data_IF_385301372764
#
_entry.id   IF_385301372764
#
_cell.length_a   1.000
_cell.length_b   1.000
_cell.length_c   1.000
_cell.angle_alpha   90.00
_cell.angle_beta   90.00
_cell.angle_gamma   90.00
#
_symmetry.space_group_name_H-M   'P 1'
#
loop_
_entity.id
_entity.type
_entity.pdbx_description
1 polymer ?
#
# COMPACT_ATOMS: atom_id res chain seq x y z
N UNK A 1 -0.28 12.41 17.25
CA UNK A 1 0.59 10.79 16.92
C UNK A 1 -0.52 10.45 15.43
N UNK A 2 0.02 10.16 14.19
CA UNK A 2 -0.67 9.80 13.38
C UNK A 2 -1.02 8.15 13.85
N UNK A 3 -2.29 8.25 13.09
CA UNK A 3 -2.72 6.63 13.81
C UNK A 3 -2.51 5.41 12.73
N UNK A 4 -2.59 5.69 11.56
CA UNK A 4 -1.66 5.24 10.70
C UNK A 4 -0.84 5.83 9.75
N UNK A 5 0.68 4.56 9.63
CA UNK A 5 1.47 4.89 8.38
C UNK A 5 1.32 3.92 7.33
N UNK A 6 1.31 4.73 6.05
CA UNK A 6 1.16 4.03 4.95
C UNK A 6 2.52 3.92 4.62
N UNK A 7 3.19 2.59 4.41
CA UNK A 7 4.85 2.22 4.14
C UNK A 7 4.59 1.79 2.60
N UNK A 8 5.53 2.73 1.90
CA UNK A 8 5.16 2.82 0.23
C UNK A 8 6.60 1.89 -0.21
N UNK A 9 7.08 1.38 -0.22
CA UNK A 9 8.10 0.26 -0.72
C UNK A 9 8.66 0.86 -2.51
N UNK A 10 9.74 1.38 -2.62
CA UNK A 10 9.90 1.67 -4.20
C UNK A 10 11.12 1.58 -4.80
N UNK A 11 11.48 0.97 -5.64
CA UNK A 11 12.21 0.99 -6.82
C UNK A 11 12.05 1.08 -8.19
N UNK A 12 12.61 2.05 -8.49
CA UNK A 12 12.99 2.20 -9.93
C UNK A 12 11.56 2.50 -10.54
N UNK A 13 10.54 2.79 -9.42
CA UNK A 13 9.16 3.38 -9.84
C UNK A 13 8.74 4.36 -10.16
N UNK A 14 9.31 5.21 -10.40
CA UNK A 14 9.15 6.60 -10.61
C UNK A 14 7.92 6.98 -11.65
N UNK A 15 7.50 6.26 -12.45
CA UNK A 15 6.67 6.42 -13.18
C UNK A 15 4.85 6.01 -12.29
N UNK A 16 5.11 5.61 -11.35
CA UNK A 16 3.90 4.96 -11.11
C UNK A 16 3.00 5.70 -9.63
N UNK A 17 4.80 6.75 -9.02
CA UNK A 17 4.21 7.15 -8.16
C UNK A 17 3.26 8.31 -7.84
N UNK A 18 3.19 8.53 -8.95
CA UNK A 18 2.21 10.55 -9.13
C UNK A 18 0.62 9.68 -8.92
N UNK A 19 0.03 8.64 -9.35
CA UNK A 19 -1.22 8.24 -9.85
C UNK A 19 -1.20 7.42 -7.74
N UNK A 20 -0.22 7.06 -7.37
CA UNK A 20 -0.22 6.66 -6.05
C UNK A 20 -0.94 7.38 -5.33
N UNK A 21 0.81 8.28 -5.27
CA UNK A 21 0.46 9.49 -4.19
C UNK A 21 -0.60 10.37 -4.23
N UNK A 22 -1.36 10.78 -5.28
CA UNK A 22 -2.51 11.75 -5.64
C UNK A 22 -3.97 11.01 -5.12
N UNK A 23 -3.51 9.89 -5.31
CA UNK A 23 -4.92 9.08 -5.15
C UNK A 23 -4.88 8.88 -3.38
N UNK A 24 -3.57 8.64 -2.69
CA UNK A 24 -4.05 8.91 -1.31
C UNK A 24 -3.95 10.30 -0.91
N UNK A 25 -3.34 10.85 -0.77
CA UNK A 25 -3.26 12.43 -0.79
C UNK A 25 -4.71 12.82 -0.67
N UNK A 26 -6.00 12.27 -1.59
CA UNK A 26 -7.25 12.52 -1.57
C UNK A 26 -8.06 11.78 -1.11
N UNK A 27 -7.62 11.00 -0.15
CA UNK A 27 -8.12 10.27 0.91
C UNK A 27 -9.14 11.06 1.96
N UNK A 28 -9.76 10.68 2.67
CA UNK A 28 -10.52 11.35 3.23
C UNK A 28 -10.36 11.34 5.08
N UNK A 29 -9.73 10.37 4.98
CA UNK A 29 -8.86 10.27 6.89
C UNK A 29 -8.11 10.94 7.44
N UNK A 30 -8.28 11.33 8.23
CA UNK A 30 -7.74 12.59 8.68
C UNK A 30 -6.46 12.01 10.03
N UNK A 31 -6.26 11.36 9.61
CA UNK A 31 -4.98 10.44 11.30
C UNK A 31 -4.08 9.74 10.27
N UNK A 32 -3.66 10.18 8.77
CA UNK A 32 -2.44 8.75 8.49
C UNK A 32 -1.24 10.12 7.72
N UNK A 33 0.11 8.96 7.69
CA UNK A 33 1.02 9.75 6.78
C UNK A 33 1.37 8.46 6.07
N UNK A 34 2.25 8.95 4.96
CA UNK A 34 3.20 8.49 4.16
C UNK A 34 4.41 8.24 5.06
N UNK A 35 4.95 6.84 4.31
CA UNK A 35 6.00 6.79 4.92
C UNK A 35 6.85 6.36 3.03
N UNK A 36 7.12 6.84 2.31
CA UNK A 36 7.37 6.53 1.39
C UNK A 36 9.41 5.88 1.13
N UNK A 37 9.56 4.61 1.17
CA UNK A 37 10.89 3.89 1.12
C UNK A 37 11.76 3.95 -0.41
N UNK A 38 12.17 4.65 -0.61
CA UNK A 38 12.99 4.73 -2.05
C UNK A 38 14.26 3.10 -2.00
N UNK A 39 14.38 2.58 -2.49
CA UNK A 39 15.46 1.39 -2.20
C UNK A 39 16.13 1.23 -3.01
N UNK A 40 16.94 2.47 -2.89
CA UNK A 40 18.15 2.73 -3.87
C UNK A 40 18.09 2.60 -5.59
N UNK A 41 16.60 3.50 -5.93
CA UNK A 41 16.23 3.90 -7.21
C UNK A 41 17.47 4.66 -7.94
N UNK A 42 18.00 4.64 -9.35
CA UNK A 42 18.66 4.97 -10.16
C UNK A 42 17.77 5.95 -10.91
N UNK A 43 16.31 6.05 -10.99
CA UNK A 43 15.99 6.69 -11.99
C UNK A 43 14.93 8.12 -11.81
N UNK A 44 15.33 8.85 -10.65
CA UNK A 44 14.99 9.82 -9.98
C UNK A 44 14.39 10.05 -9.46
N UNK A 45 13.70 8.97 -9.23
CA UNK A 45 12.43 8.90 -8.05
C UNK A 45 12.84 10.04 -6.72
N UNK A 46 13.57 9.71 -6.14
CA UNK A 46 13.83 10.87 -4.61
C UNK A 46 14.10 11.91 -5.13
N UNK A 47 14.88 12.56 -5.89
CA UNK A 47 14.60 14.06 -6.54
C UNK A 47 13.72 14.50 -6.64
N UNK A 48 12.80 13.64 -7.59
CA UNK A 48 10.76 13.89 -8.30
C UNK A 48 10.29 14.33 -6.66
N UNK A 49 10.54 12.64 -6.29
CA UNK A 49 9.50 13.15 -4.65
C UNK A 49 9.92 14.10 -3.34
N UNK A 50 11.19 14.81 -3.48
CA UNK A 50 11.36 15.62 -2.78
C UNK A 50 10.80 17.29 -3.27
N UNK A 51 11.10 16.91 -4.62
CA UNK A 51 10.31 18.51 -5.53
C UNK A 51 8.70 18.26 -5.46
N UNK A 52 8.04 17.40 -5.82
CA UNK A 52 7.06 17.26 -5.93
C UNK A 52 5.89 17.26 -4.87
N UNK A 53 6.08 15.99 -3.83
CA UNK A 53 5.50 15.69 -2.28
C UNK A 53 6.69 15.79 -1.28
N UNK A 54 6.93 17.31 -0.79
CA UNK A 54 7.93 17.62 0.15
C UNK A 54 6.51 17.46 1.44
N UNK A 55 5.28 16.92 1.65
CA UNK A 55 4.86 16.83 2.97
C UNK A 55 5.10 14.82 3.37
N UNK A 56 5.53 14.55 2.36
CA UNK A 56 5.42 13.10 2.48
C UNK A 56 7.08 12.73 3.50
N UNK A 57 7.36 11.31 4.03
CA UNK A 57 8.28 11.23 5.10
C UNK A 57 8.93 10.12 4.02
N UNK A 58 10.02 10.69 3.70
CA UNK A 58 10.87 9.82 2.41
C UNK A 58 12.27 9.05 3.25
N UNK A 59 12.43 8.15 3.08
CA UNK A 59 13.55 7.26 3.35
C UNK A 59 14.32 6.69 2.23
N UNK A 60 15.17 7.37 2.06
CA UNK A 60 16.37 6.81 0.72
C UNK A 60 17.60 6.01 1.22
N UNK A 61 17.15 5.13 0.55
CA UNK A 61 17.90 3.76 0.81
C UNK A 61 19.67 3.82 0.32
N UNK A 62 20.60 3.49 0.56
CA UNK A 62 21.47 3.57 -0.45
C UNK A 62 21.71 2.43 -1.51
N UNK A 63 21.20 1.40 -1.53
CA UNK A 63 21.07 0.54 -1.95
C UNK A 63 19.82 -0.57 -1.94
N UNK A 64 19.40 -1.25 -2.66
CA UNK A 64 18.37 -2.21 -2.47
C UNK A 64 18.29 -3.54 -1.95
N UNK A 65 17.49 -3.86 -0.82
CA UNK A 65 18.00 -4.56 0.36
C UNK A 65 16.67 -5.26 0.17
N UNK A 66 15.94 -5.52 -0.82
CA UNK A 66 14.70 -6.41 -1.18
C UNK A 66 13.72 -5.90 -1.15
N UNK A 67 12.61 -6.33 -1.30
CA UNK A 67 11.24 -5.75 -1.23
C UNK A 67 11.13 -5.71 0.58
N UNK A 68 11.34 -7.29 1.15
CA UNK A 68 11.06 -6.63 2.87
C UNK A 68 12.02 -5.99 3.60
N UNK A 69 13.44 -5.64 2.99
CA UNK A 69 14.07 -4.83 3.38
C UNK A 69 13.91 -3.19 3.16
N UNK A 70 13.22 -3.16 2.49
CA UNK A 70 12.71 -1.92 1.88
C UNK A 70 11.27 -1.53 2.99
N UNK A 71 10.28 -2.44 3.43
CA UNK A 71 9.07 -2.91 3.84
C UNK A 71 9.62 -2.09 5.28
N UNK A 72 10.64 -3.06 6.05
CA UNK A 72 10.92 -3.27 7.39
C UNK A 72 11.69 -1.60 7.98
N UNK A 73 12.55 -1.19 6.57
CA UNK A 73 12.71 0.30 6.68
C UNK A 73 11.40 1.35 6.89
N UNK A 74 10.71 0.83 6.50
CA UNK A 74 9.44 1.72 6.75
C UNK A 74 8.52 1.52 7.77
N UNK A 75 8.33 0.40 8.13
CA UNK A 75 7.81 -0.62 9.58
C UNK A 75 8.35 0.57 10.73
N UNK A 76 10.00 0.00 10.69
CA UNK A 76 10.83 0.81 12.01
C UNK A 76 10.70 2.09 12.12
N UNK A 77 9.97 3.14 10.90
CA UNK A 77 10.17 4.40 11.06
C UNK A 77 8.75 4.70 11.22
N UNK A 78 8.25 4.05 11.34
CA UNK A 78 6.68 4.37 11.78
C UNK A 78 6.62 4.53 13.68
N UNK A 79 5.40 5.38 13.76
CA UNK A 79 5.29 5.76 15.13
C UNK A 79 3.57 5.15 15.31
N UNK A 80 2.86 5.48 14.02
CA UNK A 80 1.78 4.91 14.61
C UNK A 80 1.70 3.68 14.76
N UNK A 81 -0.19 3.04 15.46
CA UNK A 81 -0.64 2.12 15.69
C UNK A 81 -0.47 1.09 14.48
N UNK A 82 -1.08 1.55 13.44
CA UNK A 82 -1.13 0.73 12.25
C UNK A 82 -0.47 0.94 11.64
N UNK A 83 -0.28 -0.25 10.64
CA UNK A 83 0.92 0.25 9.69
C UNK A 83 -0.09 -0.88 8.18
N UNK A 84 0.10 0.18 7.16
CA UNK A 84 -0.76 0.11 6.03
C UNK A 84 0.67 -0.52 4.84
N UNK A 85 0.53 -1.43 4.62
CA UNK A 85 1.90 -1.73 3.22
C UNK A 85 0.99 -1.74 2.14
N UNK A 86 1.46 -0.66 1.05
CA UNK A 86 0.89 -0.18 -0.04
C UNK A 86 2.31 -0.28 -1.12
N UNK A 87 1.58 -1.09 -2.48
CA UNK A 87 2.61 -1.37 -3.76
C UNK A 87 2.49 0.02 -4.30
N UNK A 88 3.52 0.78 -5.00
CA UNK A 88 3.89 2.11 -5.60
C UNK A 88 2.96 1.82 -6.49
N UNK A 89 2.87 1.05 -7.59
CA UNK A 89 1.88 0.67 -8.85
C UNK A 89 0.32 0.65 -8.28
N UNK A 90 -0.18 0.77 -7.38
CA UNK A 90 -1.84 0.83 -6.73
C UNK A 90 -2.45 2.27 -6.88
N UNK A 91 -3.65 2.12 -7.22
CA UNK A 91 -4.21 3.43 -6.65
C UNK A 91 -5.61 3.07 -6.12
N UNK A 92 -5.37 3.79 -4.69
CA UNK A 92 -6.51 3.62 -4.14
C UNK A 92 -8.33 4.22 -4.16
N UNK A 93 -9.42 3.58 -4.17
CA UNK A 93 -10.42 4.43 -4.54
C UNK A 93 -10.84 5.44 -3.02
N UNK A 94 -11.32 6.03 -3.05
CA UNK A 94 -11.80 7.25 -2.41
C UNK A 94 -12.31 5.73 -1.24
N UNK A 95 -11.80 6.93 0.43
CA UNK A 95 -12.48 5.86 1.25
C UNK A 95 -12.05 4.82 1.88
N UNK A 96 -11.01 3.96 1.14
CA UNK A 96 -9.86 2.90 1.09
C UNK A 96 -9.42 2.95 1.99
N UNK A 97 -9.03 4.36 2.88
CA UNK A 97 -8.44 3.83 4.50
C UNK A 97 -9.02 4.04 4.99
N UNK A 98 -10.30 4.78 4.93
CA UNK A 98 -10.94 4.63 6.38
C UNK A 98 -12.43 3.09 6.65
N UNK A 99 -12.22 2.80 5.21
CA UNK A 99 -12.52 0.92 5.65
C UNK A 99 -11.88 0.04 5.77
N UNK A 100 -10.48 -0.01 5.37
CA UNK A 100 -9.82 -0.48 6.59
C UNK A 100 -9.71 0.11 7.62
N UNK A 101 -9.52 1.07 8.38
CA UNK A 101 -9.51 1.45 9.60
C UNK A 101 -10.79 1.15 10.95
N UNK A 102 -11.68 1.38 9.89
CA UNK A 102 -12.87 0.98 10.58
C UNK A 102 -13.31 -0.87 10.77
N UNK A 103 -13.03 -1.28 9.67
CA UNK A 103 -12.14 -2.95 9.64
C UNK A 103 -11.56 -3.22 10.69
N UNK A 104 -10.01 -2.88 11.12
CA UNK A 104 -9.12 -3.37 11.98
C UNK A 104 -9.71 -3.00 13.06
N UNK A 105 -10.23 -2.08 13.51
CA UNK A 105 -10.58 -1.53 14.71
C UNK A 105 -11.98 -2.20 15.36
N UNK A 106 -12.75 -2.63 14.29
CA UNK A 106 -14.32 -3.31 14.54
C UNK A 106 -13.75 -4.46 16.45
N UNK A 107 -13.23 -5.26 15.84
CA UNK A 107 -12.50 -6.12 16.94
C UNK A 107 -11.02 -6.29 17.44
N UNK A 108 -10.54 -6.20 18.97
CA UNK A 108 -10.00 -6.63 19.19
C UNK A 108 -9.16 -7.97 18.89
N UNK A 109 -10.15 -8.79 18.17
CA UNK A 109 -9.55 -9.99 17.42
C UNK A 109 -9.08 -10.25 16.07
N UNK A 110 -8.92 -8.86 15.60
CA UNK A 110 -8.61 -8.71 14.28
C UNK A 110 -7.21 -8.46 14.25
N UNK A 111 -6.61 -9.47 13.69
CA UNK A 111 -5.27 -8.55 13.56
C UNK A 111 -4.06 -7.74 12.35
N UNK A 112 -5.18 -8.36 11.31
CA UNK A 112 -4.96 -7.35 9.95
C UNK A 112 -6.17 -7.90 8.99
N UNK A 113 -6.46 -6.84 8.23
CA UNK A 113 -7.02 -6.75 7.22
C UNK A 113 -6.57 -6.54 5.76
N UNK A 114 -6.76 -6.90 4.58
CA UNK A 114 -6.62 -6.57 3.49
C UNK A 114 -7.73 -6.40 2.37
N UNK A 115 -7.40 -5.53 1.96
CA UNK A 115 -8.42 -4.60 0.53
C UNK A 115 -8.93 -5.33 -0.75
N UNK A 116 -9.95 -5.67 -1.00
CA UNK A 116 -9.94 -6.29 -2.39
C UNK A 116 -9.48 -5.63 -3.39
N UNK A 117 -8.76 -6.09 -4.25
CA UNK A 117 -7.90 -5.62 -5.19
C UNK A 117 -8.87 -5.45 -6.64
N UNK A 118 -8.53 -5.02 -7.26
CA UNK A 118 -9.29 -4.90 -8.80
C UNK A 118 -7.91 -4.97 -10.25
N UNK A 119 -8.62 -5.18 -11.52
CA UNK A 119 -7.88 -5.15 -12.14
C UNK A 119 -7.53 -3.69 -12.77
N UNK A 120 -6.41 -3.13 -13.03
CA UNK A 120 -6.29 -1.81 -13.07
C UNK A 120 -6.60 -1.45 -14.65
N UNK A 121 -6.92 -2.87 -15.92
CA UNK A 121 -7.03 -2.68 -16.91
C UNK A 121 -8.46 -2.81 -17.52
N UNK A 122 -9.47 -3.55 -16.11
CA UNK A 122 -10.50 -3.91 -16.22
C UNK A 122 -11.03 -4.17 -14.29
N UNK A 123 -11.48 -2.78 -14.03
CA UNK A 123 -12.18 -2.74 -12.87
C UNK A 123 -13.18 -3.43 -12.42
N UNK A 124 -13.98 -3.81 -13.46
CA UNK A 124 -14.99 -5.19 -13.02
C UNK A 124 -14.60 -6.32 -12.97
N UNK A 125 -13.75 -6.77 -12.90
CA UNK A 125 -12.78 -7.70 -12.26
C UNK A 125 -11.68 -7.30 -11.10
N UNK A 126 -12.08 -8.83 -10.60
CA UNK A 126 -10.96 -8.54 -9.19
C UNK A 126 -9.90 -9.23 -9.61
N UNK A 127 -8.51 -8.84 -8.93
CA UNK A 127 -7.33 -9.44 -9.13
C UNK A 127 -6.96 -9.37 -7.59
N UNK A 128 -7.33 -9.16 -6.66
CA UNK A 128 -7.28 -10.54 -5.61
C UNK A 128 -8.31 -9.92 -4.37
N UNK A 129 -8.84 -11.00 -3.75
CA UNK A 129 -9.78 -10.67 -2.99
C UNK A 129 -9.47 -11.53 -1.32
N UNK A 130 -8.34 -12.20 -1.05
CA UNK A 130 -7.91 -12.91 -0.34
C UNK A 130 -7.13 -14.03 -0.77
N UNK A 131 -6.19 -14.46 -0.16
CA UNK A 131 -5.45 -15.63 -0.10
C UNK A 131 -5.58 -17.35 0.91
N UNK A 132 -5.88 -18.21 0.12
CA UNK A 132 -6.07 -19.29 0.54
C UNK A 132 -4.88 -20.18 0.16
N UNK A 133 -4.49 -21.27 1.42
CA UNK A 133 -3.46 -22.16 1.49
C UNK A 133 -4.32 -23.56 1.04
N UNK A 134 -3.75 -24.44 0.04
CA UNK A 134 -4.24 -25.46 -0.14
C UNK A 134 -2.93 -26.76 0.65
N UNK A 135 -3.41 -27.37 0.99
CA UNK A 135 -2.46 -28.82 1.91
C UNK A 135 -1.65 -29.08 1.67
N UNK A 136 -1.15 -28.62 0.26
CA UNK A 136 0.46 -28.92 -0.27
C UNK A 136 1.21 -27.42 -0.33
N UNK A 137 0.81 -26.69 0.81
CA UNK A 137 1.14 -25.29 0.92
C UNK A 137 1.53 -24.17 -0.33
N UNK A 138 0.61 -24.23 -1.22
CA UNK A 138 0.21 -23.36 -2.48
C UNK A 138 -0.52 -22.73 -2.24
N UNK A 139 -0.44 -21.23 -2.15
CA UNK A 139 -1.62 -20.46 -2.40
C UNK A 139 -1.80 -19.82 -3.61
N UNK A 140 -2.98 -19.33 -3.06
CA UNK A 140 -4.00 -18.99 -4.64
C UNK A 140 -4.55 -17.61 -4.24
N UNK A 141 -4.53 -16.87 -4.98
CA UNK A 141 -5.75 -15.13 -4.66
C UNK A 141 -7.31 -15.96 -4.86
N UNK A 142 -7.79 -15.48 -4.34
CA UNK A 142 -9.51 -15.95 -4.53
C UNK A 142 -9.78 -14.68 -5.48
N UNK A 143 -10.69 -14.97 -7.00
CA UNK A 143 -11.50 -14.29 -7.19
C UNK A 143 -10.81 -13.50 -8.52
N UNK A 144 -9.42 -13.69 -8.97
CA UNK A 144 -8.67 -13.83 -9.77
C UNK A 144 -9.61 -13.35 -11.01
N UNK A 145 -9.50 -12.84 -11.88
CA UNK A 145 -10.44 -12.60 -12.92
C UNK A 145 -11.83 -12.85 -12.74
N UNK A 146 -12.76 -12.95 -11.78
CA UNK A 146 -14.09 -13.07 -11.42
C UNK A 146 -14.61 -11.77 -11.67
N UNK A 147 -15.66 -11.69 -12.25
CA UNK A 147 -16.78 -10.27 -11.94
C UNK A 147 -16.91 -9.96 -10.53
N UNK A 148 -16.32 -8.48 -10.22
CA UNK A 148 -16.69 -7.56 -8.71
C UNK A 148 -17.87 -7.83 -8.12
N UNK A 149 -18.65 -8.05 -8.49
CA UNK A 149 -20.63 -7.84 -8.29
C UNK A 149 -20.16 -9.20 -7.27
N UNK A 150 -19.44 -10.04 -7.77
CA UNK A 150 -19.67 -11.17 -7.02
C UNK A 150 -18.86 -11.58 -5.69
N UNK A 151 -18.02 -10.33 -5.41
CA UNK A 151 -17.13 -10.12 -3.98
C UNK A 151 -18.00 -8.68 -3.09
N UNK A 152 -18.64 -9.00 -2.81
CA UNK A 152 -19.23 -7.85 -1.48
C UNK A 152 -18.61 -7.98 -0.40
#
# INVERSE_FOLDING_TARGET
MKEISIVIPNFNGKKYLQPCLDALLHQDYPSFEIILVDNGSSDGSVAWIKENYPQICLIALKENTGFCGGVNAGISASQAEYVLLLNNDTIVLPGFIRALAETIQSSPHIFSCQAKMLQIQDSSKIDDAGNYYCALGWAFADGKGKPEKNYS
#
